data_IF_518537730469
#
_entry.id   IF_518537730469
#
_cell.length_a   1.000
_cell.length_b   1.000
_cell.length_c   1.000
_cell.angle_alpha   90.00
_cell.angle_beta   90.00
_cell.angle_gamma   90.00
#
_symmetry.space_group_name_H-M   'P 1'
#
loop_
_entity.id
_entity.type
_entity.pdbx_description
1 polymer ?
#
# COMPACT_ATOMS: atom_id res chain seq x y z
N UNK A 1 -27.42 3.82 16.58
CA UNK A 1 -25.67 4.35 16.27
C UNK A 1 -24.99 4.18 17.95
N UNK A 2 -24.35 3.75 18.26
CA UNK A 2 -23.37 3.79 19.67
C UNK A 2 -22.21 4.62 19.23
N UNK A 3 -22.41 5.91 19.67
CA UNK A 3 -20.90 6.72 20.09
C UNK A 3 -20.29 6.10 21.04
N UNK A 4 -19.06 5.50 20.41
CA UNK A 4 -17.76 5.11 21.42
C UNK A 4 -17.07 6.33 21.54
N UNK A 5 -16.85 6.85 23.09
CA UNK A 5 -15.55 7.77 23.09
C UNK A 5 -14.21 6.86 24.01
N UNK A 6 -13.26 7.24 22.70
CA UNK A 6 -11.71 6.61 22.57
C UNK A 6 -10.94 6.96 21.90
N UNK A 7 -9.67 6.47 22.41
CA UNK A 7 -8.43 6.41 21.32
C UNK A 7 -8.16 5.35 20.81
N UNK A 8 -7.04 5.94 19.58
CA UNK A 8 -6.55 4.99 18.71
C UNK A 8 -5.24 5.13 18.94
N UNK A 9 -4.56 3.79 18.77
CA UNK A 9 -3.08 3.57 18.70
C UNK A 9 -2.46 3.65 17.05
N UNK A 10 -1.54 4.86 16.19
CA UNK A 10 -1.74 4.72 15.14
C UNK A 10 -0.10 4.03 15.13
N UNK A 11 0.38 2.60 14.34
CA UNK A 11 1.63 1.98 14.75
C UNK A 11 1.94 1.68 13.85
N UNK A 12 3.46 2.22 13.31
CA UNK A 12 4.19 2.01 12.10
C UNK A 12 4.99 0.24 12.51
N UNK A 13 4.64 -0.58 11.59
CA UNK A 13 5.51 -1.95 11.83
C UNK A 13 6.37 -2.11 11.05
N UNK A 14 7.48 -2.85 11.56
CA UNK A 14 8.29 -3.47 10.48
C UNK A 14 8.01 -5.05 9.81
N UNK A 15 7.41 -5.19 8.46
CA UNK A 15 6.90 -6.23 8.05
C UNK A 15 8.19 -7.59 7.99
N UNK A 16 9.43 -6.89 8.49
CA UNK A 16 10.44 -8.55 8.04
C UNK A 16 10.30 -9.11 9.77
N UNK A 17 10.53 -8.08 10.67
CA UNK A 17 10.43 -8.47 12.24
C UNK A 17 9.15 -8.56 13.09
N UNK A 18 8.07 -7.80 12.68
CA UNK A 18 6.84 -7.68 12.89
C UNK A 18 6.74 -6.93 14.24
N UNK A 19 7.66 -6.57 14.80
CA UNK A 19 8.11 -4.82 15.51
C UNK A 19 7.59 -3.68 15.26
N UNK A 20 7.02 -3.38 16.24
CA UNK A 20 7.00 -1.81 16.32
C UNK A 20 7.97 -1.02 16.41
N UNK A 21 7.92 -0.05 15.32
CA UNK A 21 8.82 1.43 15.13
C UNK A 21 8.37 2.53 15.77
N UNK A 22 7.28 2.90 15.52
CA UNK A 22 6.61 4.51 15.98
C UNK A 22 5.20 4.07 16.14
N UNK A 23 4.76 4.76 17.52
CA UNK A 23 3.06 4.89 17.61
C UNK A 23 3.11 6.39 17.71
N UNK A 24 1.64 6.85 17.67
CA UNK A 24 0.93 7.64 17.72
C UNK A 24 -0.44 7.17 18.45
N UNK A 25 -0.53 7.81 19.35
CA UNK A 25 -2.18 7.36 20.14
C UNK A 25 -2.93 9.00 19.68
N UNK A 26 -4.10 8.68 19.40
CA UNK A 26 -4.76 9.78 18.81
C UNK A 26 -6.26 9.48 19.41
N UNK A 27 -7.08 10.77 19.44
CA UNK A 27 -8.50 10.76 19.49
C UNK A 27 -8.89 9.57 18.31
N UNK A 28 -9.91 8.70 18.88
CA UNK A 28 -10.79 7.70 17.87
C UNK A 28 -11.22 8.14 16.65
N UNK A 29 -11.98 9.21 16.64
CA UNK A 29 -12.37 10.16 15.47
C UNK A 29 -11.27 10.65 14.42
N UNK A 30 -10.15 10.58 14.68
CA UNK A 30 -9.19 10.80 13.56
C UNK A 30 -8.78 9.75 12.70
N UNK A 31 -8.78 9.93 11.09
CA UNK A 31 -8.68 9.19 10.68
C UNK A 31 -6.96 9.07 10.15
N UNK A 32 -6.68 7.86 9.88
CA UNK A 32 -5.52 7.25 9.96
C UNK A 32 -4.56 7.59 9.06
N UNK A 33 -5.41 8.26 7.80
CA UNK A 33 -4.49 8.74 6.66
C UNK A 33 -4.09 9.98 6.82
N UNK A 34 -4.46 10.31 8.06
CA UNK A 34 -4.21 12.11 8.08
C UNK A 34 -3.11 12.41 9.12
N UNK A 35 -2.68 11.36 9.58
CA UNK A 35 -1.30 10.82 10.27
C UNK A 35 -0.33 10.12 10.16
N UNK A 36 -0.73 9.49 8.96
CA UNK A 36 0.19 8.84 8.37
C UNK A 36 1.68 9.36 8.18
N UNK A 37 1.92 10.91 7.37
CA UNK A 37 2.62 11.79 7.18
C UNK A 37 3.49 11.99 8.42
N UNK A 38 3.06 12.36 9.15
CA UNK A 38 3.92 13.08 10.79
C UNK A 38 4.05 11.67 11.77
N UNK A 39 3.38 10.49 11.30
CA UNK A 39 4.19 9.34 11.78
C UNK A 39 5.53 8.99 10.85
N UNK A 40 5.39 9.23 9.87
CA UNK A 40 6.43 8.72 8.96
C UNK A 40 7.27 9.66 9.20
N UNK A 41 7.42 10.79 9.54
CA UNK A 41 8.17 12.50 9.22
C UNK A 41 8.54 11.80 11.20
N UNK A 42 8.24 11.64 11.73
CA UNK A 42 8.72 10.96 13.28
C UNK A 42 9.96 10.00 13.25
N UNK A 43 8.95 8.78 12.98
CA UNK A 43 10.11 7.57 12.85
C UNK A 43 11.47 7.99 12.19
N UNK A 44 11.07 8.32 11.18
CA UNK A 44 12.46 8.90 10.22
C UNK A 44 13.67 9.32 10.80
N UNK A 45 13.14 10.24 12.01
CA UNK A 45 14.31 10.81 13.27
C UNK A 45 15.03 9.72 14.12
N UNK A 46 14.27 8.52 14.37
CA UNK A 46 14.39 7.31 15.04
C UNK A 46 15.44 6.50 13.97
N UNK A 47 14.64 6.19 12.85
CA UNK A 47 15.12 4.76 11.73
C UNK A 47 14.93 6.02 10.41
N UNK A 48 16.31 5.73 9.72
CA UNK A 48 16.19 5.98 8.59
C UNK A 48 14.99 5.24 7.41
N UNK A 49 14.33 5.85 6.67
CA UNK A 49 13.07 5.63 5.88
C UNK A 49 13.54 5.87 4.30
N UNK A 50 14.91 5.77 4.09
CA UNK A 50 14.94 6.04 2.67
C UNK A 50 14.87 4.64 1.81
N UNK A 51 14.28 4.75 0.86
CA UNK A 51 14.25 3.60 0.35
C UNK A 51 13.41 2.63 0.50
N UNK A 52 12.63 2.44 1.53
CA UNK A 52 11.95 1.80 2.60
C UNK A 52 10.02 1.55 1.21
N UNK A 53 9.81 0.46 1.68
CA UNK A 53 8.68 0.18 0.95
C UNK A 53 7.41 0.29 2.59
N UNK A 54 6.61 1.31 2.05
CA UNK A 54 5.78 1.51 2.75
C UNK A 54 4.12 0.75 2.31
N UNK A 55 3.91 -0.17 3.17
CA UNK A 55 2.55 -0.69 3.09
C UNK A 55 1.27 -0.23 3.76
N UNK A 56 -0.17 -0.19 3.10
CA UNK A 56 -1.05 0.12 4.06
C UNK A 56 -1.81 -0.38 3.21
N UNK A 57 -3.25 0.00 4.03
CA UNK A 57 -4.68 -0.51 3.12
C UNK A 57 -5.40 0.39 2.54
N UNK A 58 -6.61 0.67 1.43
CA UNK A 58 -6.97 1.41 1.06
C UNK A 58 -7.53 2.68 2.04
N UNK A 59 -7.44 3.03 3.11
CA UNK A 59 -8.40 4.24 3.80
C UNK A 59 -6.68 4.86 3.96
N UNK A 60 -5.19 4.50 3.51
CA UNK A 60 -4.37 5.33 3.28
C UNK A 60 -4.16 5.65 1.77
N UNK A 61 -5.20 5.72 0.92
CA UNK A 61 -5.08 5.71 -0.04
C UNK A 61 -5.23 7.67 -0.33
N UNK A 62 -4.14 8.16 0.05
CA UNK A 62 -4.49 9.79 -0.13
C UNK A 62 -3.00 10.36 -0.78
N UNK A 63 -3.49 11.38 -1.45
CA UNK A 63 -2.11 11.58 -2.56
C UNK A 63 -1.16 12.14 -1.86
N UNK A 64 -1.12 12.96 -1.03
CA UNK A 64 -0.08 13.27 0.65
C UNK A 64 0.32 12.01 0.44
N UNK A 65 0.52 11.10 1.04
CA UNK A 65 1.19 9.80 1.51
C UNK A 65 2.10 9.71 0.66
N UNK A 66 1.81 9.24 -0.47
CA UNK A 66 2.52 8.72 -1.92
C UNK A 66 3.66 9.70 -2.39
N UNK A 67 3.07 10.90 -2.40
CA UNK A 67 4.08 12.04 -2.76
C UNK A 67 5.22 12.10 -1.61
N UNK A 68 4.86 11.82 0.06
CA UNK A 68 5.58 12.16 1.08
C UNK A 68 6.95 10.56 0.69
N UNK A 69 6.47 9.65 0.64
CA UNK A 69 7.31 8.30 0.83
C UNK A 69 8.00 8.36 -0.92
N UNK A 70 7.52 8.95 -1.75
CA UNK A 70 8.28 8.94 -3.55
C UNK A 70 9.60 10.29 -3.17
N UNK A 71 8.48 11.23 -2.68
CA UNK A 71 9.66 12.92 -3.06
C UNK A 71 10.54 12.84 -1.66
N UNK A 72 10.10 12.17 -0.87
CA UNK A 72 11.07 12.70 0.40
C UNK A 72 12.18 11.99 0.85
N UNK A 73 11.27 10.34 1.05
CA UNK A 73 12.07 9.06 1.27
C UNK A 73 12.45 7.80 0.41
N UNK A 74 12.17 8.74 -0.90
CA UNK A 74 12.64 7.60 -2.32
C UNK A 74 12.14 6.17 -2.29
N UNK A 75 10.99 6.44 -1.99
CA UNK A 75 10.66 4.79 -1.62
C UNK A 75 9.43 4.51 -2.78
N UNK A 76 9.21 3.77 -2.06
CA UNK A 76 7.74 2.97 -2.92
C UNK A 76 6.39 3.02 -2.01
N UNK A 77 5.13 3.10 -2.50
CA UNK A 77 4.18 3.23 -1.53
C UNK A 77 2.91 1.89 -2.07
N UNK A 78 2.89 0.82 -1.23
CA UNK A 78 1.86 -0.50 -1.90
C UNK A 78 0.74 0.05 -0.87
N UNK A 79 0.36 0.65 -1.89
CA UNK A 79 -1.21 1.15 -1.15
C UNK A 79 -2.36 0.87 -2.47
N UNK A 80 -3.65 -0.30 -1.99
CA UNK A 80 -4.62 -0.61 -2.77
C UNK A 80 -5.66 0.77 -3.28
N UNK A 81 -6.05 0.94 -4.55
CA UNK A 81 -6.88 2.38 -4.83
C UNK A 81 -8.13 2.01 -4.30
N UNK A 82 -8.90 3.25 -3.06
CA UNK A 82 -10.20 3.31 -3.17
C UNK A 82 -11.14 3.35 -4.52
N UNK A 83 -12.07 2.36 -5.03
CA UNK A 83 -13.14 2.73 -5.59
C UNK A 83 -13.66 3.60 -5.62
N UNK A 84 -13.35 4.54 -6.59
CA UNK A 84 -14.20 6.02 -6.29
C UNK A 84 -15.53 5.90 -7.39
N UNK A 85 -16.32 6.36 -7.73
CA UNK A 85 -17.25 6.22 -8.54
C UNK A 85 -16.83 6.50 -10.02
N UNK A 86 -16.00 5.90 -10.74
CA UNK A 86 -15.57 6.47 -12.02
C UNK A 86 -16.36 5.15 -12.98
N UNK A 87 -16.78 5.47 -13.90
CA UNK A 87 -17.68 5.00 -14.89
C UNK A 87 -16.39 4.23 -15.89
N UNK A 88 -15.06 4.70 -16.18
CA UNK A 88 -13.75 4.10 -16.48
C UNK A 88 -13.95 2.43 -16.26
N UNK A 89 -14.09 1.63 -17.39
CA UNK A 89 -13.81 0.51 -17.01
C UNK A 89 -12.38 0.05 -17.05
N UNK A 90 -11.52 1.07 -16.72
CA UNK A 90 -9.86 0.68 -16.76
C UNK A 90 -9.47 -0.52 -15.59
N UNK A 91 -9.15 -1.45 -16.36
CA UNK A 91 -8.36 -2.75 -15.65
C UNK A 91 -7.19 -2.00 -14.43
N UNK A 92 -6.82 -2.40 -13.28
CA UNK A 92 -5.97 -0.95 -12.26
C UNK A 92 -5.10 -1.14 -12.30
N UNK A 93 -4.90 -1.96 -12.90
CA UNK A 93 -2.68 -2.62 -14.22
C UNK A 93 -2.65 -1.32 -14.90
N UNK A 94 -2.93 -0.66 -15.34
CA UNK A 94 -2.50 0.35 -16.49
C UNK A 94 -2.56 -0.07 -17.74
N UNK A 95 -2.83 -1.55 -18.20
CA UNK A 95 -3.08 -1.94 -19.60
C UNK A 95 -4.58 -1.62 -19.68
N UNK A 96 -4.78 -1.16 -21.00
CA UNK A 96 -6.13 -0.89 -21.14
C UNK A 96 -6.64 -2.46 -22.19
N UNK A 97 -7.99 -2.52 -22.09
CA UNK A 97 -8.08 -4.00 -22.64
C UNK A 97 -8.90 -3.86 -24.04
N UNK A 98 -8.26 -4.31 -25.20
CA UNK A 98 -9.29 -4.20 -26.68
C UNK A 98 -10.61 -4.49 -26.48
N UNK A 99 -11.34 -4.46 -27.18
CA UNK A 99 -12.47 -5.03 -27.45
C UNK A 99 -13.27 -6.50 -27.43
N UNK A 100 -12.04 -7.48 -28.02
CA UNK A 100 -11.68 -8.72 -27.80
C UNK A 100 -11.18 -9.31 -26.40
N UNK A 101 -11.34 -8.00 -25.42
CA UNK A 101 -11.28 -8.57 -23.78
C UNK A 101 -9.80 -8.85 -23.45
N UNK A 102 -8.59 -8.55 -24.65
CA UNK A 102 -7.28 -8.85 -24.37
C UNK A 102 -6.57 -7.68 -23.70
N UNK A 103 -5.16 -7.61 -23.37
CA UNK A 103 -4.30 -6.66 -22.72
C UNK A 103 -4.17 -6.07 -24.09
N UNK A 104 -3.92 -4.81 -24.04
CA UNK A 104 -3.13 -4.04 -25.16
C UNK A 104 -1.96 -3.41 -24.60
N UNK A 105 -0.92 -3.62 -25.78
CA UNK A 105 0.76 -2.94 -25.53
C UNK A 105 0.95 -1.66 -25.37
N UNK A 106 1.61 -1.34 -24.30
CA UNK A 106 1.93 0.06 -24.45
C UNK A 106 3.11 0.78 -26.18
N UNK A 107 2.11 1.58 -26.69
CA UNK A 107 2.98 1.83 -28.02
C UNK A 107 3.71 3.75 -28.29
N UNK A 108 4.52 3.76 -27.04
CA UNK A 108 4.58 5.22 -27.04
C UNK A 108 4.45 6.00 -26.15
N UNK A 109 4.32 7.25 -26.12
CA UNK A 109 3.85 8.17 -25.32
C UNK A 109 4.15 9.12 -26.13
N UNK A 110 2.49 10.26 -26.39
CA UNK A 110 2.26 11.48 -26.83
C UNK A 110 2.19 12.62 -26.13
N UNK A 111 2.79 14.04 -25.93
CA UNK A 111 2.61 14.63 -25.06
C UNK A 111 1.78 15.91 -25.97
N UNK A 112 0.72 16.48 -25.81
CA UNK A 112 0.02 17.68 -25.91
C UNK A 112 -0.72 18.69 -25.60
N UNK A 113 -0.63 20.31 -25.54
CA UNK A 113 -0.87 20.93 -24.38
C UNK A 113 -0.61 20.42 -23.32
N UNK A 114 0.59 20.32 -22.31
CA UNK A 114 0.15 19.67 -21.16
C UNK A 114 -0.15 18.73 -20.69
N UNK A 115 -0.52 17.51 -21.37
CA UNK A 115 -1.35 16.75 -21.36
C UNK A 115 -0.89 15.14 -21.97
N UNK A 116 0.02 14.37 -21.60
CA UNK A 116 0.94 13.03 -21.69
C UNK A 116 -0.09 12.21 -22.06
N UNK A 117 -0.28 11.32 -23.25
CA UNK A 117 -1.24 10.34 -23.21
C UNK A 117 -0.37 9.42 -23.43
N UNK A 118 -0.39 8.31 -23.19
CA UNK A 118 0.20 6.63 -23.38
C UNK A 118 -1.19 6.30 -24.36
N UNK A 119 -0.15 5.70 -25.51
CA UNK A 119 -0.92 4.69 -26.63
C UNK A 119 -0.65 3.38 -26.33
N UNK A 120 -1.84 3.29 -26.45
CA UNK A 120 -2.10 1.28 -26.41
C UNK A 120 -2.60 0.83 -27.64
N UNK A 121 -1.57 -0.26 -28.16
CA UNK A 121 -1.96 -1.52 -29.42
C UNK A 121 -2.26 -2.26 -29.91
N UNK A 122 -3.28 -2.80 -30.24
CA UNK A 122 -3.76 -4.35 -30.65
C UNK A 122 -2.35 -5.13 -29.94
N UNK A 123 -2.64 -6.13 -28.96
CA UNK A 123 -1.48 -7.17 -28.78
C UNK A 123 -1.34 -8.57 -30.20
N UNK A 124 -1.84 -7.66 -31.47
CA UNK A 124 -1.68 -8.93 -32.73
C UNK A 124 -0.76 -7.94 -33.31
N UNK A 125 -0.68 -6.34 -33.29
CA UNK A 125 -0.05 -5.75 -34.34
C UNK A 125 1.71 -6.25 -34.50
N UNK A 126 1.86 -7.17 -33.64
CA UNK A 126 3.45 -6.98 -33.27
C UNK A 126 3.29 -8.75 -34.20
N UNK A 127 2.74 -9.25 -33.87
CA UNK A 127 2.50 -10.94 -34.30
C UNK A 127 2.06 -10.76 -36.23
N UNK A 128 2.75 -11.44 -36.73
CA UNK A 128 2.66 -11.97 -37.84
C UNK A 128 1.45 -12.69 -37.94
N UNK A 129 0.84 -13.36 -37.22
CA UNK A 129 -0.64 -14.54 -37.44
C UNK A 129 -1.48 -12.92 -38.03
N UNK A 130 -2.42 -13.49 -38.58
CA UNK A 130 -3.51 -12.38 -39.59
C UNK A 130 -4.99 -12.02 -39.14
N UNK A 131 -4.92 -12.58 -37.57
CA UNK A 131 -6.67 -13.03 -37.50
C UNK A 131 -6.73 -12.20 -36.52
N UNK A 132 -7.19 -10.95 -36.25
CA UNK A 132 -7.96 -10.37 -34.99
C UNK A 132 -9.08 -10.77 -34.70
N UNK A 133 -9.69 -11.25 -33.31
CA UNK A 133 -10.62 -11.85 -32.77
C UNK A 133 -11.70 -10.93 -32.97
N UNK A 134 -11.34 -10.02 -32.92
CA UNK A 134 -12.53 -8.57 -32.82
C UNK A 134 -13.27 -7.97 -33.70
N UNK A 135 -12.49 -8.57 -35.01
CA UNK A 135 -12.78 -7.97 -36.64
C UNK A 135 -13.04 -6.69 -37.07
N UNK A 136 -11.91 -6.00 -36.08
CA UNK A 136 -11.82 -4.76 -36.43
C UNK A 136 -11.62 -3.83 -37.43
N UNK A 137 -12.70 -2.98 -37.86
CA UNK A 137 -12.69 -2.32 -38.91
C UNK A 137 -11.13 -1.43 -39.94
N UNK A 138 -9.95 -1.71 -38.93
CA UNK A 138 -9.00 -1.06 -39.30
C UNK A 138 -7.62 -1.93 -39.07
N UNK A 139 -8.30 -3.37 -38.86
CA UNK A 139 -7.41 -4.39 -38.86
C UNK A 139 -7.38 -4.99 -40.61
N UNK A 140 -7.98 -4.85 -41.81
CA UNK A 140 -7.85 -5.01 -43.47
C UNK A 140 -8.24 -4.38 -43.82
N UNK A 141 -7.57 -2.65 -44.06
CA UNK A 141 -7.77 -1.85 -44.60
C UNK A 141 -6.90 -1.68 -45.95
N UNK A 142 -6.09 -2.46 -46.36
CA UNK A 142 -5.13 -2.36 -47.35
C UNK A 142 -4.13 -1.85 -46.90
N UNK A 143 -3.87 -0.74 -45.83
CA UNK A 143 -2.70 0.13 -46.03
C UNK A 143 -1.30 -0.72 -44.91
N UNK A 144 -1.82 -0.79 -43.60
CA UNK A 144 -1.40 -1.43 -42.39
C UNK A 144 -2.55 -1.73 -41.64
N UNK A 145 -2.39 -3.18 -41.24
CA UNK A 145 -2.86 -3.84 -40.10
C UNK A 145 -2.57 -2.41 -38.73
N UNK A 146 -3.18 -1.77 -38.31
CA UNK A 146 -3.22 -1.13 -37.45
C UNK A 146 -4.00 -1.32 -35.83
N UNK A 147 -5.09 -2.41 -36.42
CA UNK A 147 -5.84 -2.84 -35.17
C UNK A 147 -6.24 -1.72 -34.58
N UNK A 148 -6.89 -1.91 -33.35
CA UNK A 148 -7.24 -1.46 -32.12
C UNK A 148 -6.57 -0.36 -31.57
N UNK A 149 -6.56 1.04 -32.28
CA UNK A 149 -5.21 2.09 -30.91
C UNK A 149 -6.68 2.57 -29.72
N UNK A 150 -5.91 2.67 -28.58
CA UNK A 150 -6.74 3.35 -27.55
C UNK A 150 -5.49 4.63 -26.98
N UNK A 151 -5.96 5.55 -26.48
CA UNK A 151 -5.24 6.36 -25.81
C UNK A 151 -5.56 6.63 -24.11
N UNK A 152 -4.84 6.61 -23.24
CA UNK A 152 -4.83 7.04 -21.99
C UNK A 152 -4.19 8.24 -21.43
N UNK A 153 -4.40 9.48 -20.38
CA UNK A 153 -4.23 10.33 -20.15
C UNK A 153 -2.78 9.87 -19.08
N UNK A 154 -2.25 9.44 -19.40
CA UNK A 154 -0.51 9.30 -18.31
C UNK A 154 -0.51 10.34 -16.97
N UNK A 155 -1.32 10.07 -15.70
CA UNK A 155 -1.81 11.07 -14.84
C UNK A 155 -0.76 11.69 -14.29
N UNK A 156 -0.11 12.72 -14.35
CA UNK A 156 1.10 14.12 -13.47
C UNK A 156 0.50 12.80 -11.52
N UNK A 157 -0.44 12.46 -11.31
CA UNK A 157 0.16 11.63 -10.09
C UNK A 157 0.63 10.28 -10.29
N UNK A 158 1.44 10.03 -9.18
CA UNK A 158 2.39 8.92 -8.66
C UNK A 158 1.30 7.69 -8.57
N UNK A 159 0.89 8.41 -7.73
CA UNK A 159 -0.59 7.38 -7.32
C UNK A 159 -1.02 6.52 -7.80
N UNK A 160 -1.30 7.06 -9.08
CA UNK A 160 -2.30 6.24 -10.30
C UNK A 160 -1.40 5.76 -11.06
N UNK A 161 -0.12 5.37 -11.01
CA UNK A 161 1.40 5.30 -11.90
C UNK A 161 1.72 3.90 -11.53
N UNK A 162 1.16 3.37 -10.44
CA UNK A 162 1.46 2.40 -9.61
C UNK A 162 1.27 1.40 -10.35
N UNK A 163 2.06 -0.06 -10.70
CA UNK A 163 1.19 -1.45 -11.23
C UNK A 163 0.57 -2.22 -10.38
N UNK A 164 -0.49 -1.91 -9.69
CA UNK A 164 -1.35 -3.11 -8.80
C UNK A 164 -1.19 -4.44 -9.04
N UNK A 165 -1.47 -4.79 -10.59
CA UNK A 165 -1.45 -5.78 -10.81
C UNK A 165 -0.27 -6.67 -11.25
N UNK A 166 0.52 -6.07 -10.84
CA UNK A 166 2.02 -7.19 -11.09
C UNK A 166 2.41 -7.95 -9.86
N UNK A 167 3.08 -9.14 -9.76
CA UNK A 167 3.24 -9.71 -9.12
C UNK A 167 4.09 -9.41 -8.23
N UNK A 168 5.15 -8.75 -8.07
CA UNK A 168 5.78 -7.95 -7.60
C UNK A 168 5.22 -6.87 -5.97
N UNK A 169 4.03 -6.14 -6.47
CA UNK A 169 3.09 -5.89 -5.84
C UNK A 169 1.99 -6.49 -5.18
N UNK A 170 1.72 -7.51 -5.24
CA UNK A 170 1.28 -8.87 -4.90
C UNK A 170 1.96 -8.78 -3.84
N UNK A 171 3.23 -9.07 -3.97
CA UNK A 171 4.04 -10.17 -3.05
C UNK A 171 4.67 -9.32 -1.66
N UNK A 172 4.64 -7.98 -2.47
CA UNK A 172 4.83 -7.35 -1.15
C UNK A 172 3.74 -6.86 -0.46
N UNK A 173 3.04 -6.72 -1.48
CA UNK A 173 1.38 -6.11 -0.14
C UNK A 173 1.16 -6.81 0.82
N UNK A 174 0.94 -8.60 0.48
CA UNK A 174 1.07 -9.79 1.27
C UNK A 174 1.79 -9.56 2.01
N UNK A 175 2.86 -8.86 2.62
CA UNK A 175 3.63 -8.59 3.99
C UNK A 175 3.10 -7.73 4.53
N UNK A 176 2.20 -7.15 4.40
CA UNK A 176 0.92 -6.23 4.97
C UNK A 176 0.28 -6.67 6.33
N UNK A 177 -0.11 -8.48 5.91
CA UNK A 177 0.20 -9.21 6.86
C UNK A 177 0.24 -9.17 8.64
N UNK A 178 1.65 -8.72 8.42
CA UNK A 178 2.33 -8.83 10.35
C UNK A 178 1.79 -7.40 10.84
N UNK A 179 1.25 -6.09 10.08
CA UNK A 179 0.62 -5.42 11.16
C UNK A 179 -0.45 -5.91 11.61
N UNK A 180 -1.71 -6.78 11.02
CA UNK A 180 -2.26 -6.92 11.25
C UNK A 180 -2.42 -7.97 12.50
N UNK A 181 -1.29 -9.11 12.11
CA UNK A 181 -0.90 -9.91 13.49
C UNK A 181 -0.13 -8.78 14.73
N UNK A 182 0.64 -8.00 14.53
CA UNK A 182 1.26 -7.56 15.10
C UNK A 182 -0.17 -6.91 16.25
N UNK A 183 -1.08 -5.80 15.86
CA UNK A 183 -2.45 -5.42 16.27
C UNK A 183 -3.23 -6.16 17.24
N UNK A 184 -3.08 -7.72 16.56
CA UNK A 184 -3.64 -8.52 17.90
C UNK A 184 -3.24 -9.31 18.56
N UNK A 185 -1.43 -9.27 18.24
CA UNK A 185 -1.27 -9.62 19.72
C UNK A 185 -0.76 -8.15 20.94
N UNK A 186 -0.85 -6.63 20.26
CA UNK A 186 -1.22 -5.77 20.94
C UNK A 186 -2.41 -5.75 21.85
N UNK A 187 -3.71 -6.17 21.45
CA UNK A 187 -4.84 -6.35 21.46
C UNK A 187 -4.98 -7.59 22.95
N UNK A 188 -4.33 -8.24 22.50
CA UNK A 188 -4.16 -9.68 23.26
C UNK A 188 -3.18 -9.26 24.49
N UNK A 189 -3.05 -8.04 24.64
CA UNK A 189 -2.33 -8.05 26.01
C UNK A 189 -2.59 -6.98 26.84
N UNK A 190 -4.18 -6.94 26.34
CA UNK A 190 -4.72 -5.88 26.95
C UNK A 190 -5.37 -4.54 26.65
N UNK A 191 -4.77 -4.56 25.38
CA UNK A 191 -4.90 -2.85 24.93
C UNK A 191 -6.24 -2.70 24.11
N UNK A 192 -6.93 -4.07 24.06
CA UNK A 192 -8.31 -3.28 23.82
C UNK A 192 -9.33 -2.53 24.20
N UNK A 193 -9.09 -2.35 25.20
CA UNK A 193 -10.25 -1.88 26.03
C UNK A 193 -9.27 -1.10 27.44
N UNK A 194 -8.24 0.72 27.10
CA UNK A 194 -8.10 1.16 27.86
C UNK A 194 -8.97 1.38 29.15
N UNK A 195 -9.24 1.42 30.54
CA UNK A 195 -9.50 2.13 31.78
C UNK A 195 -9.28 3.19 31.78
N UNK A 196 -8.40 4.15 30.31
CA UNK A 196 -8.44 5.70 31.17
C UNK A 196 -9.51 6.50 30.74
N UNK A 197 -9.58 7.86 30.72
CA UNK A 197 -10.13 8.48 29.97
C UNK A 197 -9.32 9.79 29.86
N UNK A 198 -8.05 10.07 29.62
CA UNK A 198 -7.47 11.05 29.44
C UNK A 198 -5.98 10.65 28.35
N UNK A 199 -6.31 11.46 26.92
CA UNK A 199 -5.34 11.24 26.37
C UNK A 199 -3.37 10.88 26.32
N UNK A 200 -3.12 11.60 27.70
CA UNK A 200 -1.71 11.72 28.09
C UNK A 200 -1.53 9.81 28.54
N UNK A 201 -2.95 9.37 29.45
CA UNK A 201 -2.68 8.20 30.08
C UNK A 201 -2.91 6.89 28.85
N UNK A 202 -3.58 7.32 27.90
CA UNK A 202 -3.93 6.57 26.88
C UNK A 202 -2.30 6.59 25.93
N UNK A 203 -1.85 7.43 25.82
CA UNK A 203 -0.65 7.45 25.09
C UNK A 203 0.49 6.60 25.86
N UNK A 204 0.72 6.82 27.19
CA UNK A 204 1.36 6.04 27.72
C UNK A 204 1.17 4.70 27.81
N UNK A 205 0.08 4.53 28.62
CA UNK A 205 -0.50 2.62 28.55
C UNK A 205 -0.03 2.44 26.87
N UNK A 206 -0.73 2.76 25.83
CA UNK A 206 -0.06 2.28 24.68
C UNK A 206 1.55 1.94 24.38
N UNK A 207 2.39 2.91 24.86
CA UNK A 207 3.84 3.18 24.95
C UNK A 207 4.24 2.08 25.32
N UNK A 208 3.53 2.28 26.70
CA UNK A 208 4.42 0.46 27.31
C UNK A 208 4.36 -0.32 27.07
N UNK A 209 3.13 -0.91 26.00
CA UNK A 209 2.91 -1.95 26.30
C UNK A 209 3.90 -2.29 24.55
N UNK A 210 4.03 -1.41 24.12
CA UNK A 210 4.68 -1.31 22.57
C UNK A 210 6.57 -1.62 23.29
N UNK A 211 7.24 -0.75 24.32
CA UNK A 211 8.06 -1.15 24.96
C UNK A 211 7.97 -2.41 25.82
N UNK A 212 7.18 -3.26 26.20
CA UNK A 212 7.02 -4.66 26.67
C UNK A 212 7.11 -5.77 25.33
N UNK A 213 6.48 -5.27 24.26
CA UNK A 213 6.44 -6.27 23.23
C UNK A 213 8.29 -6.19 22.90
N UNK A 214 8.93 -5.10 22.47
CA UNK A 214 9.91 -4.57 22.00
C UNK A 214 11.25 -5.41 23.11
N UNK A 215 10.57 -5.18 24.54
CA UNK A 215 11.51 -5.80 25.47
C UNK A 215 11.62 -7.76 25.32
N UNK A 216 10.42 -8.27 25.32
CA UNK A 216 10.05 -9.28 24.57
C UNK A 216 11.14 -10.33 23.73
N UNK A 217 10.97 -9.10 22.79
CA UNK A 217 11.82 -9.28 21.18
C UNK A 217 13.59 -9.46 21.71
N UNK A 218 14.03 -8.65 22.32
CA UNK A 218 15.04 -7.74 22.70
C UNK A 218 15.45 -9.03 23.91
N UNK A 219 14.84 -9.73 24.86
CA UNK A 219 15.24 -10.83 25.51
C UNK A 219 15.72 -12.12 24.70
N UNK A 220 14.38 -12.27 23.77
CA UNK A 220 14.57 -13.43 22.89
C UNK A 220 15.82 -13.91 21.88
N UNK A 221 16.37 -12.32 21.96
CA UNK A 221 17.15 -12.08 20.67
C UNK A 221 18.83 -12.68 21.87
N UNK A 222 18.92 -12.33 22.92
CA UNK A 222 19.89 -12.37 24.12
C UNK A 222 19.69 -13.48 24.76
N UNK A 223 18.81 -14.34 24.63
CA UNK A 223 19.07 -16.01 25.21
C UNK A 223 19.10 -16.91 23.67
N UNK A 224 18.97 -16.30 22.18
CA UNK A 224 19.11 -17.04 21.32
C UNK A 224 17.92 -18.09 20.49
N UNK A 225 16.70 -17.54 21.14
CA UNK A 225 15.14 -17.88 20.87
C UNK A 225 14.83 -16.99 19.39
N UNK A 226 14.19 -18.37 18.61
CA UNK A 226 13.86 -17.57 17.26
C UNK A 226 12.04 -17.27 17.72
N UNK A 227 12.06 -17.50 18.54
CA UNK A 227 10.37 -17.34 19.15
C UNK A 227 10.25 -15.53 19.71
N UNK A 228 11.00 -13.75 18.95
CA UNK A 228 10.81 -13.18 19.72
C UNK A 228 9.64 -12.50 19.81
N UNK A 229 8.41 -12.88 19.03
CA UNK A 229 7.18 -12.32 18.67
C UNK A 229 5.84 -12.47 19.85
N UNK A 230 6.54 -13.45 21.00
CA UNK A 230 5.12 -13.27 21.95
C UNK A 230 5.68 -14.40 23.39
N UNK A 231 5.56 -13.37 24.34
CA UNK A 231 6.10 -14.12 25.76
C UNK A 231 5.51 -15.50 25.98
N UNK A 232 4.32 -15.83 25.26
CA UNK A 232 4.18 -17.06 25.31
C UNK A 232 4.57 -18.23 24.94
N UNK A 233 5.80 -18.01 24.05
CA UNK A 233 6.57 -18.86 23.15
C UNK A 233 7.41 -19.01 24.05
N UNK A 234 8.26 -17.95 24.65
CA UNK A 234 9.06 -17.59 25.38
C UNK A 234 9.48 -18.75 26.51
N UNK A 235 7.61 -18.94 27.08
CA UNK A 235 7.67 -19.67 28.14
C UNK A 235 7.47 -21.07 28.40
N UNK A 236 7.47 -21.22 26.73
CA UNK A 236 7.06 -22.98 26.31
C UNK A 236 8.62 -23.37 26.01
N UNK A 237 9.42 -22.55 25.67
CA UNK A 237 11.19 -22.88 25.58
C UNK A 237 12.10 -22.57 26.55
N UNK A 238 11.80 -22.60 27.89
CA UNK A 238 12.48 -22.25 29.06
C UNK A 238 11.55 -23.22 30.11
#
# INVERSE_FOLDING_TARGET
YEFYWGYKSHVLVDCISGLPLYELTTQANIMDSTVAVDILAAANQILPLQGCSFLADKGYDAKSIYNTVKSVYDGEAFIPLKKRNSKSKALPAGNLICDAGLAMHKDGKTTDNNRTRQKFCCPFRQSKTSVCPCNHKNWNNGKKNRGCVKYRIVPTDYRLSIDRSCLCFKRTYALRTECERYNSRFKASGQERLWVRNGASAANLNTLAHISALAVALAAVLHGSHSYRSAKQLRRSA
#
